data_IF_553663218090
#
_entry.id   IF_553663218090
#
_cell.length_a   1.000
_cell.length_b   1.000
_cell.length_c   1.000
_cell.angle_alpha   90.00
_cell.angle_beta   90.00
_cell.angle_gamma   90.00
#
_symmetry.space_group_name_H-M   'P 1'
#
loop_
_entity.id
_entity.type
_entity.pdbx_description
1 polymer ?
#
# COMPACT_ATOMS: atom_id res chain seq x y z
N UNK A 1 -30.61 11.10 76.60
CA UNK A 1 -29.20 10.05 76.27
C UNK A 1 -29.96 10.21 74.45
N UNK A 2 -29.30 10.75 73.50
CA UNK A 2 -28.54 10.27 72.22
C UNK A 2 -27.30 10.77 71.64
N UNK A 3 -26.18 10.01 71.48
CA UNK A 3 -25.53 9.66 71.04
C UNK A 3 -25.07 10.32 69.64
N UNK A 4 -23.83 11.49 69.66
CA UNK A 4 -23.69 11.59 68.03
C UNK A 4 -22.29 10.85 67.86
N UNK A 5 -21.85 10.07 67.10
CA UNK A 5 -20.59 9.18 66.75
C UNK A 5 -20.11 10.04 65.65
N UNK A 6 -18.91 10.00 66.28
CA UNK A 6 -17.96 11.18 65.31
C UNK A 6 -17.01 9.62 64.44
N UNK A 7 -17.45 10.15 63.07
CA UNK A 7 -16.67 9.23 61.77
C UNK A 7 -15.66 10.00 61.66
N UNK A 8 -14.63 9.56 61.88
CA UNK A 8 -13.41 10.78 61.41
C UNK A 8 -12.88 10.04 60.09
N UNK A 9 -12.91 10.28 59.09
CA UNK A 9 -12.55 9.32 57.80
C UNK A 9 -10.93 10.28 57.57
N UNK A 10 -9.82 9.71 57.70
CA UNK A 10 -8.37 10.19 57.23
C UNK A 10 -8.51 9.76 55.99
N UNK A 11 -8.83 10.97 55.12
CA UNK A 11 -7.52 11.27 53.87
C UNK A 11 -6.45 10.74 53.94
N UNK A 12 -6.10 9.71 53.19
CA UNK A 12 -4.56 9.57 53.07
C UNK A 12 -3.59 10.43 52.08
N UNK A 13 -3.17 11.75 52.66
CA UNK A 13 -2.34 12.67 51.59
C UNK A 13 -1.36 11.45 51.06
N UNK A 14 -1.29 11.02 49.84
CA UNK A 14 -0.42 10.77 49.41
C UNK A 14 0.04 11.67 48.30
N UNK A 15 1.70 12.11 49.39
CA UNK A 15 2.12 13.44 48.86
C UNK A 15 3.40 13.04 48.00
N UNK A 16 3.74 14.32 47.10
CA UNK A 16 4.42 14.61 46.04
C UNK A 16 3.35 14.53 44.79
N UNK A 17 2.43 14.80 44.81
CA UNK A 17 2.03 15.48 43.32
C UNK A 17 1.27 16.73 43.75
N UNK A 18 1.34 16.99 45.45
CA UNK A 18 0.69 18.72 45.20
C UNK A 18 1.74 19.93 45.14
N UNK A 19 2.75 19.53 45.02
CA UNK A 19 3.23 20.47 44.74
C UNK A 19 3.76 21.66 43.37
N UNK A 20 3.14 20.61 42.26
CA UNK A 20 2.74 21.36 40.88
C UNK A 20 1.65 22.64 41.13
N UNK A 21 1.67 23.67 40.95
CA UNK A 21 0.57 24.75 40.98
C UNK A 21 -0.18 24.55 39.47
N UNK A 22 -1.41 24.63 40.64
CA UNK A 22 -2.82 23.84 39.63
C UNK A 22 -3.19 24.86 38.73
N UNK A 23 -2.88 26.30 38.71
CA UNK A 23 -2.99 27.81 38.41
C UNK A 23 -1.81 28.18 37.77
N UNK A 24 -1.53 29.10 37.39
CA UNK A 24 -0.45 29.80 36.38
C UNK A 24 -1.03 31.17 36.58
N UNK A 25 -0.27 32.03 37.13
CA UNK A 25 -0.24 33.58 37.15
C UNK A 25 0.11 33.69 35.69
N UNK A 26 -0.52 34.25 35.06
CA UNK A 26 -0.01 34.51 33.42
C UNK A 26 0.78 35.93 33.37
N UNK A 27 0.24 36.99 34.07
CA UNK A 27 1.39 37.95 34.37
C UNK A 27 2.72 38.13 34.49
N UNK A 28 2.50 37.13 35.97
CA UNK A 28 3.68 37.20 36.40
C UNK A 28 4.91 36.56 35.41
N UNK A 29 4.40 35.37 34.52
CA UNK A 29 5.07 34.74 33.70
C UNK A 29 5.32 35.41 32.49
N UNK A 30 4.20 36.16 32.09
CA UNK A 30 4.67 36.50 31.08
C UNK A 30 6.10 38.07 31.18
N UNK A 31 5.68 38.78 31.87
CA UNK A 31 6.76 39.91 32.20
C UNK A 31 7.92 39.57 32.62
N UNK A 32 8.39 38.21 33.14
CA UNK A 32 9.60 37.51 33.52
C UNK A 32 10.36 36.97 31.97
N UNK A 33 9.30 36.85 31.03
CA UNK A 33 9.53 36.36 29.88
C UNK A 33 9.74 37.68 28.40
N UNK A 34 9.62 38.86 29.38
CA UNK A 34 9.09 40.05 28.00
C UNK A 34 10.16 40.13 26.68
N UNK A 35 11.65 40.58 27.40
CA UNK A 35 12.72 40.42 26.55
C UNK A 35 12.62 39.36 25.56
N UNK A 36 12.31 38.19 25.77
CA UNK A 36 12.67 36.58 25.18
C UNK A 36 11.39 36.65 24.12
N UNK A 37 10.50 36.87 24.83
CA UNK A 37 9.14 37.10 23.84
C UNK A 37 9.37 37.74 22.29
N UNK A 38 9.74 39.12 22.94
CA UNK A 38 9.89 40.43 21.96
C UNK A 38 10.81 40.07 20.94
N UNK A 39 12.25 39.45 21.41
CA UNK A 39 12.99 39.21 20.62
C UNK A 39 12.55 37.70 19.36
N UNK A 40 11.78 36.88 20.03
CA UNK A 40 11.26 35.59 19.29
C UNK A 40 10.09 36.39 18.21
N UNK A 41 9.27 37.18 19.12
CA UNK A 41 8.61 38.13 18.14
C UNK A 41 9.20 38.63 16.87
N UNK A 42 10.29 39.43 17.11
CA UNK A 42 11.03 40.41 16.01
C UNK A 42 11.71 39.37 14.90
N UNK A 43 12.29 38.22 15.09
CA UNK A 43 12.69 37.14 14.52
C UNK A 43 11.45 36.30 13.45
N UNK A 44 10.08 36.14 14.09
CA UNK A 44 9.32 34.96 13.35
C UNK A 44 8.45 35.70 12.75
N UNK A 45 8.39 37.82 13.49
CA UNK A 45 7.47 38.75 12.18
C UNK A 45 8.62 38.76 10.97
N UNK A 46 9.57 39.29 10.92
CA UNK A 46 10.80 39.08 9.88
C UNK A 46 10.29 37.72 8.83
N UNK A 47 10.45 36.86 9.22
CA UNK A 47 10.45 35.71 8.74
C UNK A 47 9.06 35.31 7.96
N UNK A 48 7.83 35.62 8.79
CA UNK A 48 6.67 35.45 8.21
C UNK A 48 6.33 36.75 7.31
N UNK A 49 6.83 37.89 7.10
CA UNK A 49 6.02 38.88 6.91
C UNK A 49 5.07 39.47 7.28
N UNK A 50 5.20 39.60 9.01
CA UNK A 50 3.78 39.77 10.03
C UNK A 50 2.63 39.01 9.68
N UNK A 51 2.66 37.76 8.53
CA UNK A 51 1.72 36.77 8.47
C UNK A 51 1.14 35.86 9.68
N UNK A 52 0.32 35.94 10.46
CA UNK A 52 0.08 34.83 11.54
C UNK A 52 -1.10 34.36 11.04
N UNK A 53 -1.99 34.24 10.15
CA UNK A 53 -2.86 33.97 9.78
C UNK A 53 -2.88 32.42 9.82
N UNK A 54 -3.77 31.09 10.29
CA UNK A 54 -4.03 29.90 10.39
C UNK A 54 -4.65 29.63 9.04
N UNK A 55 -3.78 28.99 8.05
CA UNK A 55 -4.16 28.16 7.29
C UNK A 55 -5.47 27.08 7.50
N UNK A 56 -6.76 27.40 6.39
CA UNK A 56 -7.59 27.00 6.67
C UNK A 56 -8.22 25.29 7.30
N UNK A 57 -7.59 24.77 6.08
CA UNK A 57 -6.73 23.37 6.33
C UNK A 57 -6.23 22.76 7.00
N UNK A 58 -5.46 23.61 7.79
CA UNK A 58 -4.95 23.10 9.03
C UNK A 58 -5.68 23.00 10.38
N UNK A 59 -7.08 23.83 10.50
CA UNK A 59 -7.74 24.06 11.64
C UNK A 59 -8.29 22.51 11.55
N UNK A 60 -8.27 21.99 13.14
CA UNK A 60 -9.00 21.09 13.42
C UNK A 60 -9.84 21.76 14.99
N UNK A 61 -10.65 20.89 15.37
CA UNK A 61 -12.28 21.03 15.96
C UNK A 61 -11.70 20.53 17.79
N UNK A 62 -11.55 21.28 18.64
CA UNK A 62 -11.22 20.70 19.86
C UNK A 62 -11.94 19.47 20.29
N UNK A 63 -11.68 18.62 21.25
CA UNK A 63 -12.73 17.55 21.85
C UNK A 63 -12.90 17.98 22.88
N UNK A 64 -13.58 17.30 23.84
CA UNK A 64 -14.05 17.51 25.34
C UNK A 64 -13.09 17.39 25.90
N UNK A 65 -12.84 17.63 26.76
CA UNK A 65 -12.14 17.75 28.57
C UNK A 65 -12.81 16.02 28.83
N UNK A 66 -14.17 15.87 29.14
CA UNK A 66 -14.51 15.00 30.07
C UNK A 66 -14.28 13.33 29.19
N UNK A 67 -13.06 12.85 30.38
CA UNK A 67 -12.67 11.63 29.67
C UNK A 67 -14.00 9.84 29.99
N UNK A 68 -15.24 10.92 30.81
CA UNK A 68 -16.25 9.58 31.23
C UNK A 68 -16.87 8.53 29.79
N UNK A 69 -16.97 9.05 28.38
CA UNK A 69 -17.14 8.40 27.33
C UNK A 69 -16.10 7.64 26.92
N UNK A 70 -14.71 8.14 27.11
CA UNK A 70 -13.71 7.78 26.96
C UNK A 70 -13.23 6.12 28.20
N UNK A 71 -13.76 6.32 29.64
CA UNK A 71 -13.47 5.22 30.60
C UNK A 71 -14.30 4.49 30.45
N UNK A 72 -16.00 4.68 29.77
CA UNK A 72 -16.71 3.89 29.53
C UNK A 72 -16.84 2.91 28.23
N UNK A 73 -16.15 3.72 27.34
CA UNK A 73 -15.89 2.66 26.19
C UNK A 73 -14.61 2.36 26.07
N UNK A 74 -13.56 1.78 27.49
CA UNK A 74 -12.09 1.85 27.99
C UNK A 74 -13.20 0.07 28.36
N UNK A 75 -13.52 0.45 29.12
CA UNK A 75 -14.16 -0.95 30.15
C UNK A 75 -14.96 -1.93 28.99
N UNK A 76 -15.91 -0.96 28.37
CA UNK A 76 -16.41 -2.04 27.44
C UNK A 76 -15.49 -2.14 26.26
N UNK A 77 -14.71 -1.71 26.13
CA UNK A 77 -13.50 -2.43 25.07
C UNK A 77 -13.06 -3.56 25.82
N UNK A 78 -12.43 -3.05 27.30
CA UNK A 78 -11.82 -4.52 27.88
C UNK A 78 -12.44 -5.81 27.50
N UNK A 79 -13.71 -5.66 28.17
CA UNK A 79 -15.16 -6.49 28.41
C UNK A 79 -14.94 -7.18 26.43
N UNK A 80 -14.95 -6.34 25.45
CA UNK A 80 -14.96 -7.01 24.38
C UNK A 80 -13.83 -7.67 23.99
N UNK A 81 -12.78 -6.87 24.36
CA UNK A 81 -11.40 -8.00 24.12
C UNK A 81 -10.83 -9.02 25.12
N UNK A 82 -11.47 -9.09 26.17
CA UNK A 82 -11.33 -10.59 27.12
C UNK A 82 -12.74 -11.42 26.40
N UNK A 83 -13.47 -11.08 25.72
CA UNK A 83 -14.88 -12.15 24.71
C UNK A 83 -13.76 -12.47 23.86
N UNK A 84 -12.74 -11.81 23.28
CA UNK A 84 -12.12 -11.60 21.88
C UNK A 84 -11.56 -12.90 21.94
N UNK A 85 -10.55 -12.81 23.38
CA UNK A 85 -9.48 -14.09 23.87
C UNK A 85 -10.82 -15.35 23.97
N UNK A 86 -11.42 -15.33 24.56
CA UNK A 86 -12.53 -16.47 24.96
C UNK A 86 -12.86 -17.46 24.00
N UNK A 87 -13.29 -16.40 22.79
CA UNK A 87 -13.86 -17.36 21.29
C UNK A 87 -12.96 -17.67 20.48
N UNK A 88 -11.36 -17.52 20.89
CA UNK A 88 -10.49 -17.66 20.24
C UNK A 88 -9.87 -19.02 20.73
N UNK A 89 -10.24 -19.65 21.57
CA UNK A 89 -10.26 -21.01 22.44
C UNK A 89 -11.00 -22.04 22.42
N UNK A 90 -11.64 -22.89 21.59
CA UNK A 90 -12.56 -23.59 21.39
C UNK A 90 -13.72 -23.79 22.30
N UNK A 91 -14.86 -23.35 21.35
CA UNK A 91 -16.29 -23.57 22.02
C UNK A 91 -17.24 -23.59 21.08
N UNK A 92 -17.78 -24.49 20.81
CA UNK A 92 -19.30 -24.62 20.08
C UNK A 92 -20.73 -24.02 20.71
N UNK A 93 -20.16 -22.83 21.27
CA UNK A 93 -21.38 -21.50 21.03
C UNK A 93 -21.38 -20.44 20.35
N UNK A 94 -22.17 -20.13 19.08
CA UNK A 94 -22.41 -18.73 18.73
C UNK A 94 -22.75 -18.02 19.73
N UNK A 95 -21.41 -17.03 20.09
CA UNK A 95 -22.19 -15.98 21.07
C UNK A 95 -22.43 -14.98 20.05
N UNK A 96 -23.18 -14.10 19.79
CA UNK A 96 -24.43 -13.05 19.24
C UNK A 96 -22.90 -12.23 19.63
N UNK A 97 -22.16 -12.50 19.02
CA UNK A 97 -21.09 -10.54 18.63
C UNK A 97 -21.80 -9.71 18.34
N UNK A 98 -21.24 -8.41 19.33
CA UNK A 98 -22.19 -7.27 18.87
C UNK A 98 -21.44 -6.83 18.01
N UNK A 99 -22.02 -5.72 16.49
CA UNK A 99 -21.81 -5.10 15.89
C UNK A 99 -20.42 -4.48 16.18
N UNK A 100 -20.56 -3.94 17.14
CA UNK A 100 -19.47 -2.87 17.62
C UNK A 100 -17.90 -4.07 18.00
N UNK A 101 -18.41 -4.88 18.25
CA UNK A 101 -17.05 -5.71 18.76
C UNK A 101 -16.50 -6.35 17.41
N UNK A 102 -17.52 -7.04 16.60
CA UNK A 102 -16.99 -7.60 15.17
C UNK A 102 -16.29 -6.89 13.89
N UNK A 103 -16.74 -5.14 14.28
CA UNK A 103 -16.30 -4.00 13.70
C UNK A 103 -14.64 -3.93 13.82
N UNK A 104 -14.40 -3.94 15.31
CA UNK A 104 -13.47 -3.55 15.93
C UNK A 104 -12.63 -5.19 15.72
N UNK A 105 -12.67 -6.06 14.87
CA UNK A 105 -12.28 -6.87 14.96
C UNK A 105 -11.52 -7.06 13.07
N UNK A 106 -12.58 -6.90 12.64
CA UNK A 106 -12.01 -6.13 11.19
C UNK A 106 -11.36 -5.15 10.80
N UNK A 107 -11.23 -3.77 11.27
CA UNK A 107 -10.51 -3.14 11.66
C UNK A 107 -9.00 -3.26 12.28
N UNK A 108 -9.02 -4.17 12.69
CA UNK A 108 -7.82 -4.23 13.78
C UNK A 108 -6.65 -3.83 13.08
N UNK A 109 -6.45 -5.28 11.82
CA UNK A 109 -5.22 -5.13 10.98
C UNK A 109 -5.90 -5.45 9.80
N UNK A 110 -4.68 -5.74 8.63
CA UNK A 110 -4.95 -6.08 7.36
C UNK A 110 -4.37 -7.39 7.51
N UNK A 111 -5.30 -8.83 7.15
CA UNK A 111 -4.98 -10.08 6.93
C UNK A 111 -3.51 -10.20 5.97
N UNK A 112 -2.75 -11.28 5.83
CA UNK A 112 -1.23 -11.72 5.64
C UNK A 112 -1.82 -12.21 3.97
N UNK A 113 -2.78 -12.41 3.43
CA UNK A 113 -3.39 -12.18 1.82
C UNK A 113 -4.70 -12.21 2.11
N UNK A 114 -5.09 -11.77 0.76
CA UNK A 114 -6.59 -10.87 0.53
C UNK A 114 -6.82 -9.69 1.13
N UNK A 115 -7.91 -9.78 0.76
CA UNK A 115 -9.11 -8.17 1.11
C UNK A 115 -9.64 -8.50 2.69
N UNK A 116 -9.51 -8.13 3.49
CA UNK A 116 -10.91 -7.78 4.48
C UNK A 116 -12.37 -7.91 3.91
N UNK A 117 -13.74 -8.57 4.44
CA UNK A 117 -14.66 -8.58 3.62
C UNK A 117 -15.68 -7.90 4.80
N UNK A 118 -16.50 -7.71 4.21
CA UNK A 118 -17.53 -7.19 5.04
C UNK A 118 -18.78 -8.22 5.26
N UNK A 119 -20.03 -8.28 6.24
CA UNK A 119 -21.09 -9.27 6.19
C UNK A 119 -21.95 -9.49 4.99
N UNK A 120 -21.86 -8.89 4.20
CA UNK A 120 -22.49 -8.55 2.42
C UNK A 120 -21.33 -9.26 1.66
N UNK A 121 -20.06 -9.37 2.11
CA UNK A 121 -19.43 -9.52 0.89
C UNK A 121 -18.35 -9.00 0.11
N UNK A 122 -18.89 -7.15 0.65
CA UNK A 122 -17.79 -6.20 0.29
C UNK A 122 -16.55 -6.14 0.76
N UNK A 123 -15.76 -6.22 -0.01
CA UNK A 123 -13.88 -5.80 0.56
C UNK A 123 -13.77 -4.52 0.73
N UNK A 124 -12.73 -4.62 1.26
CA UNK A 124 -11.66 -3.46 1.81
C UNK A 124 -10.63 -3.43 1.65
N UNK A 125 -10.30 -2.21 0.67
CA UNK A 125 -8.37 -2.10 0.36
C UNK A 125 -7.60 -2.04 1.87
N UNK A 126 -6.69 -2.65 1.62
CA UNK A 126 -5.54 -2.56 3.10
C UNK A 126 -5.68 -1.10 3.78
N UNK A 127 -5.94 0.11 2.82
CA UNK A 127 -5.91 1.77 3.22
C UNK A 127 -7.27 2.07 3.55
N UNK A 128 -8.12 1.11 3.93
CA UNK A 128 -9.71 1.29 4.24
C UNK A 128 -9.82 2.31 4.86
N UNK A 129 -9.46 1.89 6.69
CA UNK A 129 -9.15 2.91 7.77
C UNK A 129 -9.03 4.15 7.83
N UNK A 130 -7.59 4.40 6.84
CA UNK A 130 -7.17 5.34 6.63
C UNK A 130 -7.97 6.44 5.93
N UNK A 131 -8.65 5.96 3.85
CA UNK A 131 -9.92 6.51 3.57
C UNK A 131 -11.24 6.61 3.79
N UNK A 132 -11.72 6.07 5.01
CA UNK A 132 -13.06 6.12 5.72
C UNK A 132 -13.02 7.28 6.88
N UNK A 133 -11.70 7.41 7.16
CA UNK A 133 -11.71 8.60 8.01
C UNK A 133 -11.50 9.61 7.72
N UNK A 134 -11.69 10.00 6.43
CA UNK A 134 -11.18 11.46 5.27
C UNK A 134 -12.01 11.61 4.25
N UNK A 135 -12.80 10.33 3.72
CA UNK A 135 -13.72 10.41 2.70
C UNK A 135 -15.32 9.96 3.03
N UNK A 136 -15.76 10.79 2.09
CA UNK A 136 -17.50 9.74 2.29
C UNK A 136 -16.78 8.34 1.42
N UNK A 137 -17.08 7.19 1.53
CA UNK A 137 -17.12 5.98 1.31
C UNK A 137 -18.37 5.60 0.70
N UNK A 138 -18.54 4.67 -0.37
CA UNK A 138 -19.02 4.30 -1.56
C UNK A 138 -18.99 2.88 -1.49
N UNK A 139 -19.98 2.01 -1.84
CA UNK A 139 -19.94 0.46 -2.81
C UNK A 139 -19.64 0.68 -3.85
N UNK A 140 -18.85 -0.02 -4.26
CA UNK A 140 -18.55 0.09 -5.81
C UNK A 140 -17.46 -1.33 -6.50
N UNK A 141 -18.65 -2.14 -7.34
CA UNK A 141 -17.20 -3.13 -7.92
C UNK A 141 -17.06 -4.26 -6.63
N UNK A 142 -17.49 -3.90 -6.20
CA UNK A 142 -17.79 -5.30 -4.75
C UNK A 142 -16.56 -4.54 -3.96
N UNK A 143 -16.32 -3.54 -3.66
CA UNK A 143 -14.79 -2.68 -2.87
C UNK A 143 -15.66 -1.62 -2.44
N UNK A 144 -15.29 -1.13 -0.90
CA UNK A 144 -15.70 -0.07 -0.16
C UNK A 144 -14.10 1.15 -1.24
N UNK A 145 -14.81 1.92 -1.60
CA UNK A 145 -13.86 2.90 -2.04
C UNK A 145 -14.32 4.15 -1.60
N UNK A 146 -13.10 4.95 -1.77
CA UNK A 146 -13.45 6.57 -1.03
C UNK A 146 -13.74 7.52 -2.96
N UNK A 147 -15.01 8.11 -2.45
CA UNK A 147 -15.53 8.67 -3.25
C UNK A 147 -15.09 10.20 -3.66
N UNK A 148 -14.72 10.90 -2.53
CA UNK A 148 -14.56 11.59 -2.19
C UNK A 148 -14.63 12.70 -0.88
N UNK A 149 -13.91 13.68 -0.87
CA UNK A 149 -13.79 14.85 0.76
C UNK A 149 -15.61 14.86 1.08
N UNK A 150 -15.37 14.83 2.54
CA UNK A 150 -16.29 15.44 3.18
C UNK A 150 -16.95 16.93 2.39
N UNK A 151 -18.19 17.29 2.44
CA UNK A 151 -18.31 18.91 2.27
C UNK A 151 -18.90 19.02 0.66
N UNK A 152 -19.27 20.05 0.73
CA UNK A 152 -19.53 20.64 -0.60
C UNK A 152 -18.66 20.82 -1.88
N UNK A 153 -18.55 19.74 -2.83
CA UNK A 153 -17.94 20.12 -4.04
C UNK A 153 -17.04 19.15 -4.39
N UNK A 154 -16.99 18.29 -2.91
CA UNK A 154 -15.86 16.68 -2.57
C UNK A 154 -14.35 17.14 -2.80
N UNK A 155 -14.31 18.16 -2.83
CA UNK A 155 -12.39 18.71 -2.90
C UNK A 155 -12.33 18.57 -4.61
N UNK A 156 -12.64 18.28 -5.65
CA UNK A 156 -12.77 18.64 -6.66
C UNK A 156 -11.88 19.74 -7.42
N UNK A 157 -11.76 20.70 -6.80
CA UNK A 157 -11.02 22.35 -7.59
C UNK A 157 -9.57 21.96 -6.71
N UNK A 158 -9.62 21.15 -5.74
CA UNK A 158 -7.98 21.14 -4.74
C UNK A 158 -7.69 19.83 -5.67
N UNK A 159 -8.81 18.89 -6.33
CA UNK A 159 -7.92 17.86 -6.99
C UNK A 159 -7.25 18.25 -8.12
N UNK A 160 -8.08 19.14 -9.01
CA UNK A 160 -7.64 19.89 -10.00
C UNK A 160 -6.55 20.93 -10.10
N UNK A 161 -6.11 21.57 -8.72
CA UNK A 161 -5.49 22.11 -8.20
C UNK A 161 -4.02 21.67 -8.29
N UNK A 162 -3.99 20.20 -7.22
CA UNK A 162 -2.32 19.22 -7.09
C UNK A 162 -2.73 18.87 -7.99
N UNK A 163 -2.85 18.39 -9.04
CA UNK A 163 -2.91 17.57 -10.52
C UNK A 163 -1.77 18.41 -11.05
N UNK A 164 -2.40 19.77 -11.12
CA UNK A 164 -1.55 21.19 -12.08
C UNK A 164 -0.33 21.44 -11.26
N UNK A 165 -0.41 21.44 -10.05
CA UNK A 165 0.84 22.70 -9.37
C UNK A 165 1.14 21.68 -8.33
N UNK A 166 0.57 20.44 -7.49
CA UNK A 166 0.97 19.35 -6.68
C UNK A 166 1.83 17.92 -7.00
N UNK A 167 0.95 17.03 -6.27
CA UNK A 167 0.89 15.77 -6.30
C UNK A 167 -0.25 15.51 -5.65
N UNK A 168 -1.10 14.28 -6.61
CA UNK A 168 -2.28 13.40 -6.01
C UNK A 168 -1.73 12.16 -6.07
N UNK A 169 -1.81 11.35 -4.94
CA UNK A 169 -2.25 9.82 -4.95
C UNK A 169 -3.55 9.13 -4.83
N UNK A 170 -3.45 8.36 -5.46
CA UNK A 170 -4.90 7.18 -5.74
C UNK A 170 -4.48 6.04 -5.43
N UNK A 171 -5.34 5.38 -4.76
CA UNK A 171 -5.18 3.94 -4.10
C UNK A 171 -5.89 2.74 -5.16
N UNK A 172 -5.44 2.46 -6.46
CA UNK A 172 -5.52 1.58 -7.64
C UNK A 172 -5.75 0.14 -6.92
N UNK A 173 -5.76 -0.39 -5.88
CA UNK A 173 -5.12 -1.41 -5.15
C UNK A 173 -6.58 -2.50 -5.46
N UNK A 174 -7.76 -1.82 -6.07
CA UNK A 174 -8.61 -2.66 -6.59
C UNK A 174 -8.57 -3.41 -7.86
N UNK A 175 -7.67 -2.72 -8.74
CA UNK A 175 -7.03 -3.64 -10.04
C UNK A 175 -6.19 -4.83 -9.57
N UNK A 176 -6.95 -6.10 -9.94
CA UNK A 176 -6.47 -7.43 -9.63
C UNK A 176 -5.56 -7.78 -10.86
N UNK A 177 -4.20 -8.53 -10.37
CA UNK A 177 -3.39 -9.02 -10.85
C UNK A 177 -3.38 -9.95 -11.03
N UNK A 178 -3.09 -10.96 -12.75
CA UNK A 178 -2.85 -12.24 -12.81
C UNK A 178 -1.30 -12.76 -13.72
N UNK A 179 -1.26 -14.14 -13.49
CA UNK A 179 -0.18 -14.35 -14.60
C UNK A 179 -0.94 -15.11 -15.38
N UNK A 180 0.01 -15.24 -16.53
CA UNK A 180 -0.02 -15.52 -17.62
C UNK A 180 1.34 -15.99 -19.21
N UNK A 181 1.37 -17.00 -19.53
CA UNK A 181 2.06 -16.86 -21.07
C UNK A 181 1.50 -17.66 -22.02
N UNK A 182 2.31 -17.16 -23.48
CA UNK A 182 1.51 -17.36 -24.38
C UNK A 182 0.64 -16.84 -24.75
N UNK A 183 -0.48 -16.78 -23.89
CA UNK A 183 -1.91 -16.30 -24.19
C UNK A 183 -2.61 -15.00 -24.91
N UNK A 184 -1.76 -13.93 -24.62
CA UNK A 184 -1.40 -13.04 -24.60
C UNK A 184 -2.37 -12.84 -25.71
N UNK A 185 -1.48 -13.14 -27.16
CA UNK A 185 -1.61 -12.99 -28.50
C UNK A 185 -2.59 -13.16 -28.90
N UNK A 186 -3.25 -14.18 -28.33
CA UNK A 186 -5.19 -14.72 -28.55
C UNK A 186 -5.86 -13.78 -27.93
N UNK A 187 -5.82 -13.15 -26.80
CA UNK A 187 -6.79 -12.70 -26.42
C UNK A 187 -7.05 -11.19 -26.28
N UNK A 188 -5.89 -10.39 -26.32
CA UNK A 188 -5.22 -8.76 -26.42
C UNK A 188 -5.44 -8.40 -27.73
N UNK A 189 -6.11 -7.12 -27.65
CA UNK A 189 -6.32 -6.08 -28.82
C UNK A 189 -5.46 -4.77 -28.29
N UNK A 190 -4.45 -4.09 -28.98
CA UNK A 190 -3.28 -4.96 -29.87
C UNK A 190 -2.59 -6.05 -28.87
N UNK A 191 -2.54 -6.75 -30.14
CA UNK A 191 -1.51 -7.85 -30.09
C UNK A 191 -0.60 -7.52 -29.68
N UNK A 192 0.39 -8.30 -28.73
CA UNK A 192 1.84 -7.49 -28.27
C UNK A 192 2.61 -8.03 -29.88
N UNK A 193 2.60 -8.71 -30.60
CA UNK A 193 3.20 -8.82 -31.84
C UNK A 193 3.37 -7.37 -32.99
N UNK A 194 1.83 -7.02 -32.83
CA UNK A 194 1.59 -5.90 -33.58
C UNK A 194 2.38 -4.90 -33.42
N UNK A 195 3.11 -4.42 -32.64
CA UNK A 195 4.51 -3.53 -31.84
C UNK A 195 5.48 -3.71 -32.94
N UNK A 196 6.34 -2.49 -33.04
CA UNK A 196 7.69 -2.50 -33.43
C UNK A 196 8.64 -3.56 -32.71
N UNK A 197 9.64 -3.85 -33.36
CA UNK A 197 10.52 -4.82 -32.51
C UNK A 197 10.68 -4.77 -31.22
N UNK A 198 11.47 -3.14 -31.36
CA UNK A 198 11.87 -2.65 -30.23
C UNK A 198 10.85 -2.35 -29.16
N UNK A 199 9.86 -2.33 -29.01
CA UNK A 199 8.26 -2.01 -28.42
C UNK A 199 8.46 -3.67 -27.74
N UNK A 200 8.25 -4.63 -28.38
CA UNK A 200 7.95 -6.28 -28.05
C UNK A 200 8.80 -6.20 -27.17
N UNK A 201 10.52 -6.30 -27.51
CA UNK A 201 11.64 -6.67 -26.95
C UNK A 201 11.48 -5.88 -25.84
N UNK A 202 11.00 -4.90 -25.36
CA UNK A 202 11.26 -3.54 -23.86
C UNK A 202 9.70 -4.44 -23.25
N UNK A 203 8.49 -4.82 -23.65
CA UNK A 203 7.88 -5.43 -23.10
C UNK A 203 8.48 -6.64 -22.72
N UNK A 204 8.62 -7.53 -23.71
CA UNK A 204 9.10 -8.93 -23.37
C UNK A 204 10.28 -9.18 -22.19
N UNK A 205 11.09 -8.21 -22.25
CA UNK A 205 12.20 -7.89 -20.94
C UNK A 205 11.63 -7.46 -20.08
N UNK A 206 10.67 -7.06 -19.74
CA UNK A 206 9.97 -6.22 -18.45
C UNK A 206 10.57 -5.22 -18.05
N UNK A 207 10.82 -4.22 -19.00
CA UNK A 207 11.45 -3.07 -19.21
C UNK A 207 9.88 -1.69 -19.41
N UNK A 208 8.93 -2.06 -19.95
CA UNK A 208 7.90 -1.24 -19.94
C UNK A 208 6.45 -2.78 -19.82
N UNK A 209 5.29 -1.58 -19.98
CA UNK A 209 4.17 -2.03 -19.65
C UNK A 209 3.34 -1.41 -20.33
N UNK A 210 2.14 -2.19 -21.07
CA UNK A 210 1.38 -1.70 -21.87
C UNK A 210 0.23 -2.27 -21.83
N UNK A 211 -0.89 -1.17 -22.48
CA UNK A 211 -2.09 -1.21 -22.25
C UNK A 211 -2.90 -2.17 -23.89
N UNK A 212 -3.56 -2.98 -23.55
CA UNK A 212 -4.56 -4.05 -24.02
C UNK A 212 -6.15 -3.99 -23.90
N UNK A 213 -6.99 -4.58 -25.24
CA UNK A 213 -8.18 -4.59 -24.52
C UNK A 213 -8.29 -5.84 -24.59
N UNK A 214 -8.92 -6.80 -23.62
CA UNK A 214 -9.32 -8.49 -23.31
C UNK A 214 -10.82 -8.46 -24.30
N UNK A 215 -10.57 -9.66 -25.13
CA UNK A 215 -11.78 -9.84 -25.26
C UNK A 215 -12.21 -11.10 -25.14
N UNK A 216 -13.56 -11.90 -25.51
CA UNK A 216 -14.47 -13.11 -25.29
C UNK A 216 -13.61 -14.64 -26.69
N UNK A 217 -13.27 -15.02 -26.63
CA UNK A 217 -12.46 -16.12 -27.29
C UNK A 217 -13.81 -16.42 -28.40
N UNK A 218 -15.00 -16.37 -28.57
CA UNK A 218 -15.75 -17.01 -29.56
C UNK A 218 -16.56 -15.71 -30.43
N UNK A 219 -16.21 -16.57 -31.63
CA UNK A 219 -16.32 -16.27 -33.34
C UNK A 219 -18.22 -15.92 -33.13
N UNK A 220 -18.70 -15.07 -33.97
CA UNK A 220 -17.47 -14.21 -35.10
C UNK A 220 -17.36 -12.66 -34.93
N UNK A 221 -17.96 -11.94 -33.86
CA UNK A 221 -17.15 -11.20 -33.44
C UNK A 221 -16.96 -10.70 -32.37
N UNK A 222 -15.40 -11.10 -31.57
CA UNK A 222 -14.73 -11.21 -30.19
C UNK A 222 -15.79 -10.09 -29.47
N UNK A 223 -16.51 -9.76 -28.67
CA UNK A 223 -16.79 -9.28 -27.74
C UNK A 223 -15.80 -8.20 -26.52
N UNK A 224 -15.47 -7.27 -26.36
CA UNK A 224 -14.38 -6.48 -25.60
C UNK A 224 -14.83 -6.55 -24.24
N UNK A 225 -14.37 -7.07 -23.36
CA UNK A 225 -14.62 -7.56 -21.72
C UNK A 225 -13.70 -6.26 -21.28
N UNK A 226 -12.56 -5.79 -21.33
CA UNK A 226 -12.12 -4.69 -20.19
C UNK A 226 -10.60 -4.30 -20.80
N UNK A 227 -10.10 -3.15 -20.04
CA UNK A 227 -9.26 -2.64 -20.73
C UNK A 227 -8.01 -3.30 -19.47
N UNK A 228 -6.99 -3.85 -20.15
CA UNK A 228 -5.97 -4.77 -19.02
C UNK A 228 -5.22 -3.85 -19.49
N UNK A 229 -3.79 -3.37 -18.39
CA UNK A 229 -2.25 -3.35 -18.41
C UNK A 229 -1.59 -4.69 -18.26
N UNK A 230 -0.86 -5.28 -18.80
CA UNK A 230 0.25 -6.09 -18.07
C UNK A 230 1.32 -5.52 -18.81
N UNK A 231 2.28 -6.47 -17.93
CA UNK A 231 3.39 -6.17 -17.77
C UNK A 231 4.38 -7.90 -17.42
N UNK A 232 5.69 -7.67 -18.08
CA UNK A 232 6.69 -9.16 -17.89
C UNK A 232 7.21 -8.89 -16.19
N UNK A 233 7.76 -9.89 -15.36
CA UNK A 233 8.06 -9.72 -14.47
C UNK A 233 9.47 -9.53 -15.09
N UNK A 234 10.38 -8.48 -14.77
CA UNK A 234 11.70 -8.82 -14.95
C UNK A 234 12.45 -9.98 -14.14
N UNK A 235 12.99 -10.80 -15.32
CA UNK A 235 13.47 -12.23 -14.88
C UNK A 235 14.79 -11.38 -14.66
N UNK A 236 15.90 -11.57 -13.23
CA UNK A 236 17.16 -11.86 -14.09
C UNK A 236 17.31 -12.93 -14.82
N UNK A 237 17.20 -13.24 -16.26
CA UNK A 237 18.20 -14.10 -17.01
C UNK A 237 19.42 -14.39 -16.19
N UNK A 238 19.64 -15.29 -16.07
CA UNK A 238 21.04 -15.42 -15.80
C UNK A 238 21.58 -15.31 -17.19
N UNK A 239 22.73 -14.76 -17.36
CA UNK A 239 23.45 -14.70 -18.97
C UNK A 239 23.72 -16.14 -18.83
N UNK A 240 22.81 -16.59 -19.94
CA UNK A 240 24.03 -18.48 -20.23
C UNK A 240 25.00 -17.76 -20.30
N UNK A 241 26.22 -19.07 -20.06
CA UNK A 241 27.96 -18.47 -20.70
C UNK A 241 27.15 -19.68 -21.73
N UNK A 242 27.32 -19.04 -23.16
CA UNK A 242 27.21 -19.54 -24.36
C UNK A 242 28.71 -18.06 -24.75
N UNK A 243 29.70 -18.50 -25.14
CA UNK A 243 29.96 -19.68 -25.63
C UNK A 243 31.58 -20.14 -25.36
N UNK A 244 31.94 -21.00 -24.45
CA UNK A 244 33.73 -20.94 -24.73
C UNK A 244 34.01 -22.48 -25.01
N UNK A 245 34.59 -22.36 -26.63
CA UNK A 245 35.08 -23.75 -27.00
C UNK A 245 36.11 -24.43 -26.51
N UNK A 246 35.69 -25.65 -25.82
CA UNK A 246 36.54 -26.68 -26.26
C UNK A 246 37.23 -27.38 -25.25
N UNK A 247 37.63 -28.73 -25.00
CA UNK A 247 38.92 -29.44 -24.14
C UNK A 247 38.72 -29.75 -23.40
N UNK A 248 38.70 -30.97 -22.94
CA UNK A 248 38.97 -31.92 -22.31
C UNK A 248 38.53 -31.85 -20.51
N UNK A 249 37.97 -33.38 -20.10
CA UNK A 249 37.89 -33.64 -19.20
C UNK A 249 38.27 -34.32 -17.69
N UNK A 250 38.39 -33.97 -16.59
CA UNK A 250 38.77 -35.28 -15.45
C UNK A 250 37.34 -35.21 -14.66
N UNK A 251 36.87 -36.06 -14.22
CA UNK A 251 36.02 -36.31 -13.39
C UNK A 251 36.22 -35.72 -11.70
N UNK A 252 35.10 -35.73 -11.20
CA UNK A 252 34.58 -35.67 -9.79
C UNK A 252 33.35 -35.49 -9.45
N UNK A 253 32.52 -36.56 -8.89
CA UNK A 253 31.31 -36.46 -8.37
C UNK A 253 31.13 -35.76 -6.70
N UNK A 254 30.25 -35.16 -7.32
CA UNK A 254 29.62 -34.58 -5.55
C UNK A 254 28.40 -33.97 -5.98
N UNK A 255 27.23 -34.73 -5.42
CA UNK A 255 25.97 -34.60 -5.49
C UNK A 255 25.35 -33.66 -6.02
N UNK A 256 24.97 -33.39 -6.78
CA UNK A 256 23.78 -32.64 -7.63
C UNK A 256 23.17 -32.02 -6.12
N UNK A 257 22.45 -30.79 -5.55
CA UNK A 257 21.82 -30.84 -4.56
C UNK A 257 20.87 -30.37 -5.32
N UNK A 258 19.64 -30.88 -5.35
CA UNK A 258 18.83 -30.56 -5.57
C UNK A 258 17.85 -29.58 -5.49
N UNK A 259 17.52 -28.55 -6.28
CA UNK A 259 16.21 -27.31 -6.46
C UNK A 259 17.07 -26.33 -6.89
N UNK A 260 16.85 -26.76 -8.42
CA UNK A 260 16.87 -25.75 -10.11
C UNK A 260 15.62 -25.32 -10.04
N UNK A 261 15.26 -24.37 -9.02
CA UNK A 261 14.25 -23.88 -8.89
C UNK A 261 14.67 -22.67 -10.58
N UNK A 262 14.04 -23.23 -11.39
CA UNK A 262 13.53 -22.90 -12.94
C UNK A 262 12.60 -21.68 -12.89
N UNK A 263 12.79 -20.52 -12.08
CA UNK A 263 12.13 -19.33 -12.22
C UNK A 263 11.48 -18.78 -13.58
N UNK A 264 9.91 -19.80 -13.76
CA UNK A 264 9.42 -19.58 -15.00
C UNK A 264 8.92 -18.46 -14.60
N UNK A 265 9.40 -17.54 -16.19
CA UNK A 265 8.53 -16.03 -16.32
C UNK A 265 7.12 -15.91 -16.23
N UNK A 266 7.06 -15.01 -15.51
CA UNK A 266 5.55 -14.45 -14.64
C UNK A 266 5.43 -13.14 -15.72
N UNK A 267 4.17 -13.23 -16.48
CA UNK A 267 3.49 -11.57 -16.50
C UNK A 267 2.61 -11.38 -15.49
N UNK A 268 2.38 -10.55 -15.06
CA UNK A 268 0.71 -9.68 -14.60
C UNK A 268 0.15 -8.83 -14.91
N UNK A 269 -1.18 -9.34 -15.55
CA UNK A 269 -2.10 -9.13 -15.38
C UNK A 269 -3.05 -8.34 -15.15
N UNK A 270 -3.13 -6.96 -14.73
CA UNK A 270 -4.08 -5.60 -14.20
C UNK A 270 -5.55 -5.87 -15.01
N UNK A 271 -6.42 -6.24 -13.95
CA UNK A 271 -7.76 -6.15 -14.57
C UNK A 271 -8.45 -4.94 -13.99
N UNK A 272 -9.53 -4.34 -14.04
CA UNK A 272 -10.50 -3.67 -13.32
C UNK A 272 -11.55 -4.65 -12.37
N UNK A 273 -11.62 -4.54 -11.29
CA UNK A 273 -12.30 -4.85 -10.67
C UNK A 273 -14.02 -5.47 -10.79
N UNK A 274 -14.50 -4.74 -12.01
CA UNK A 274 -15.79 -4.50 -11.90
C UNK A 274 -15.52 -5.89 -13.23
N UNK A 275 -14.71 -5.62 -13.98
CA UNK A 275 -14.52 -7.19 -15.11
C UNK A 275 -13.70 -8.11 -14.94
N UNK A 276 -13.59 -8.30 -13.09
CA UNK A 276 -12.50 -9.00 -12.85
C UNK A 276 -12.53 -10.52 -13.05
N UNK A 277 -14.16 -10.80 -12.89
CA UNK A 277 -14.43 -12.51 -12.26
C UNK A 277 -14.62 -12.75 -14.01
N UNK A 278 -15.49 -12.12 -14.88
CA UNK A 278 -15.41 -12.10 -16.79
C UNK A 278 -14.17 -12.57 -17.30
N UNK A 279 -13.08 -11.60 -16.77
CA UNK A 279 -11.89 -11.39 -17.42
C UNK A 279 -10.61 -12.79 -17.03
N UNK A 280 -10.81 -12.81 -15.82
CA UNK A 280 -10.35 -13.99 -15.29
C UNK A 280 -10.69 -15.26 -15.71
N UNK A 281 -12.23 -15.56 -16.00
CA UNK A 281 -12.46 -16.78 -16.41
C UNK A 281 -12.08 -17.50 -17.70
N UNK A 282 -11.78 -16.17 -18.56
CA UNK A 282 -11.43 -16.32 -19.82
C UNK A 282 -10.09 -16.65 -20.00
N UNK A 283 -9.16 -16.05 -19.15
CA UNK A 283 -7.52 -16.26 -19.31
C UNK A 283 -7.89 -17.87 -18.69
N UNK A 284 -8.85 -18.05 -18.02
CA UNK A 284 -8.40 -19.63 -17.53
C UNK A 284 -8.60 -20.45 -18.83
N UNK A 285 -10.02 -19.97 -19.36
CA UNK A 285 -10.51 -21.03 -20.12
C UNK A 285 -9.30 -20.93 -21.45
N UNK A 286 -8.55 -19.81 -21.73
CA UNK A 286 -8.01 -19.74 -23.22
C UNK A 286 -6.42 -20.44 -22.17
N UNK A 287 -5.97 -20.70 -21.17
CA UNK A 287 -5.12 -21.29 -20.31
C UNK A 287 -5.49 -23.04 -20.94
N UNK A 288 -6.16 -23.23 -20.43
CA UNK A 288 -6.99 -24.85 -20.91
C UNK A 288 -6.53 -24.88 -22.75
N UNK A 289 -7.21 -24.55 -23.30
CA UNK A 289 -7.44 -23.95 -24.86
C UNK A 289 -5.92 -24.57 -25.19
N UNK A 290 -4.64 -23.47 -24.84
CA UNK A 290 -3.55 -23.65 -24.94
C UNK A 290 -2.78 -24.73 -24.59
N UNK A 291 -2.86 -25.54 -23.39
CA UNK A 291 -2.84 -26.61 -23.24
C UNK A 291 -3.22 -27.86 -23.96
N UNK A 292 -3.98 -27.35 -24.27
CA UNK A 292 -4.50 -29.07 -25.11
C UNK A 292 -4.18 -28.48 -26.54
N UNK A 293 -3.97 -27.86 -27.47
CA UNK A 293 -3.18 -27.33 -28.60
C UNK A 293 -1.91 -27.22 -28.58
N UNK A 294 -1.09 -27.06 -27.50
CA UNK A 294 0.56 -26.98 -27.78
C UNK A 294 0.90 -28.01 -26.99
N UNK A 295 0.11 -28.59 -25.82
CA UNK A 295 0.95 -29.37 -25.06
C UNK A 295 1.57 -28.26 -23.47
N UNK A 296 1.58 -27.22 -23.72
CA UNK A 296 2.43 -26.35 -22.94
C UNK A 296 1.80 -25.96 -21.43
N UNK A 297 1.73 -26.69 -20.11
CA UNK A 297 0.70 -26.31 -19.24
C UNK A 297 1.23 -24.78 -18.71
N UNK A 298 -0.05 -24.08 -18.81
CA UNK A 298 0.30 -22.25 -18.57
C UNK A 298 -0.70 -22.44 -16.98
N UNK A 299 -0.34 -22.18 -15.96
CA UNK A 299 -0.88 -21.85 -14.73
C UNK A 299 -1.26 -20.29 -14.30
N UNK A 300 -2.51 -19.58 -14.39
CA UNK A 300 -3.04 -18.84 -13.88
C UNK A 300 -3.88 -18.79 -12.70
N UNK A 301 -3.03 -17.94 -12.16
CA UNK A 301 -3.11 -17.61 -11.03
C UNK A 301 -3.83 -15.94 -10.18
N UNK A 302 -4.79 -16.04 -9.56
CA UNK A 302 -4.98 -14.66 -8.89
C UNK A 302 -4.03 -13.75 -8.01
N UNK A 303 -4.10 -12.77 -7.92
CA UNK A 303 -2.73 -12.54 -6.66
C UNK A 303 -3.04 -11.33 -5.99
N UNK A 304 -4.87 -11.54 -5.24
CA UNK A 304 -6.01 -10.25 -5.11
C UNK A 304 -5.73 -10.69 -3.80
N UNK A 305 -5.16 -9.05 -3.75
CA UNK A 305 -4.88 -8.84 -1.79
C UNK A 305 -3.86 -9.07 -1.89
N UNK A 306 -2.56 -9.46 -2.43
CA UNK A 306 -1.31 -9.54 -2.24
C UNK A 306 -0.10 -8.56 -3.30
N UNK A 307 -1.08 -7.79 -4.05
CA UNK A 307 -0.36 -7.10 -4.66
C UNK A 307 -1.00 -6.06 -4.33
N UNK A 308 -0.54 -4.37 -4.84
CA UNK A 308 -0.89 -3.48 -4.22
C UNK A 308 -0.70 -2.25 -5.57
N UNK A 309 -1.32 -1.13 -5.85
CA UNK A 309 -0.98 -0.14 -6.82
C UNK A 309 -1.65 1.08 -6.59
N UNK A 310 -0.44 1.93 -6.12
CA UNK A 310 -0.65 2.76 -6.08
C UNK A 310 -0.22 3.65 -7.28
N UNK A 311 -0.67 4.87 -7.66
CA UNK A 311 -1.11 5.61 -8.63
C UNK A 311 -0.37 6.90 -8.39
N UNK A 312 0.37 7.77 -8.57
CA UNK A 312 0.72 9.30 -8.76
C UNK A 312 0.75 10.20 -9.70
N UNK A 313 0.29 11.06 -9.50
CA UNK A 313 -0.03 12.42 -10.74
C UNK A 313 0.47 13.25 -10.36
N UNK A 314 0.95 14.51 -11.30
CA UNK A 314 1.63 15.54 -10.93
C UNK A 314 2.70 16.27 -11.27
N UNK A 315 2.88 17.21 -11.70
CA UNK A 315 4.57 18.02 -11.77
C UNK A 315 5.30 17.39 -10.48
N UNK A 316 4.99 17.19 -9.80
CA UNK A 316 6.18 17.13 -8.64
C UNK A 316 6.03 15.78 -8.09
N UNK A 317 5.85 14.50 -8.93
CA UNK A 317 5.27 13.40 -8.55
C UNK A 317 6.55 12.38 -8.37
N UNK A 318 7.46 12.54 -9.32
CA UNK A 318 8.53 12.09 -9.09
C UNK A 318 9.73 13.02 -8.63
N UNK A 319 10.00 13.98 -8.28
CA UNK A 319 10.50 14.60 -6.84
C UNK A 319 10.01 14.02 -5.55
N UNK A 320 8.85 13.63 -5.18
CA UNK A 320 8.29 12.95 -4.29
C UNK A 320 8.67 11.71 -4.09
N UNK A 321 8.54 10.66 -5.02
CA UNK A 321 9.10 9.63 -5.35
C UNK A 321 10.57 9.36 -5.07
N UNK A 322 11.50 10.45 -5.09
CA UNK A 322 13.03 10.42 -4.85
C UNK A 322 13.41 10.65 -3.04
N UNK A 323 12.52 11.26 -2.86
CA UNK A 323 12.58 12.12 -1.65
C UNK A 323 12.07 10.37 -0.69
N UNK A 324 11.34 10.15 -1.29
CA UNK A 324 10.41 9.28 -0.32
C UNK A 324 10.98 7.73 -0.28
N UNK A 325 11.43 7.42 -1.41
CA UNK A 325 12.15 5.84 -1.95
C UNK A 325 13.46 5.92 -1.56
N UNK A 326 14.24 5.08 -1.06
CA UNK A 326 15.21 5.20 -0.34
C UNK A 326 16.01 3.82 -1.30
N UNK A 327 16.64 3.95 -2.46
CA UNK A 327 17.30 2.19 -2.93
C UNK A 327 18.15 1.99 -1.41
N UNK A 328 17.98 0.71 -1.22
CA UNK A 328 18.38 -0.28 -0.37
C UNK A 328 20.01 -0.21 -1.22
N UNK A 329 20.41 0.48 -0.56
CA UNK A 329 22.24 0.26 -1.10
C UNK A 329 22.63 -0.87 -0.14
N UNK A 330 23.04 -2.03 -0.81
CA UNK A 330 24.13 -2.86 0.05
C UNK A 330 25.02 -2.43 0.73
N UNK A 331 25.14 -2.31 2.03
CA UNK A 331 26.22 -1.71 2.84
C UNK A 331 25.97 -1.70 4.08
N UNK A 332 25.16 -2.60 4.20
CA UNK A 332 24.65 -2.39 5.60
C UNK A 332 25.04 -4.07 6.31
N UNK A 333 25.67 -4.21 7.53
CA UNK A 333 25.84 -5.77 7.89
C UNK A 333 24.43 -5.96 8.76
N UNK A 334 23.34 -6.38 8.37
CA UNK A 334 22.24 -7.19 8.80
C UNK A 334 22.28 -8.94 8.08
N UNK A 335 22.91 -9.32 9.27
CA UNK A 335 23.18 -11.02 8.55
C UNK A 335 22.33 -11.61 8.55
N UNK A 336 20.76 -11.19 9.13
CA UNK A 336 19.27 -11.48 9.20
C UNK A 336 18.67 -11.60 7.49
N UNK A 337 19.07 -10.73 6.96
CA UNK A 337 18.27 -10.30 5.09
C UNK A 337 19.46 -11.89 4.44
N UNK A 338 20.33 -11.58 4.77
CA UNK A 338 21.62 -12.49 4.11
C UNK A 338 20.80 -13.63 3.54
N UNK A 339 20.39 -14.52 4.21
CA UNK A 339 19.55 -16.28 3.66
C UNK A 339 18.79 -15.62 1.79
N UNK A 340 18.34 -14.66 2.02
CA UNK A 340 18.09 -14.46 0.78
C UNK A 340 18.80 -13.85 -0.34
N UNK A 341 19.66 -13.64 -0.01
CA UNK A 341 20.40 -12.46 -0.79
C UNK A 341 21.69 -13.17 -0.76
N UNK A 342 21.88 -13.75 -2.08
CA UNK A 342 23.50 -13.88 -2.04
C UNK A 342 23.21 -14.28 -3.76
N UNK A 343 22.93 -13.13 -4.47
CA UNK A 343 23.24 -12.88 -6.31
C UNK A 343 24.23 -11.38 -6.35
N UNK A 344 25.19 -11.73 -7.07
CA UNK A 344 26.49 -11.24 -7.21
C UNK A 344 25.58 -9.54 -7.99
N UNK A 345 26.66 -8.88 -7.70
CA UNK A 345 26.83 -7.37 -8.12
C UNK A 345 26.63 -6.99 -9.57
N UNK A 346 25.45 -6.06 -9.53
CA UNK A 346 25.26 -5.85 -11.18
C UNK A 346 26.05 -4.13 -11.50
N UNK A 347 27.47 -3.54 -11.64
CA UNK A 347 28.06 -2.62 -11.63
C UNK A 347 26.90 -1.65 -12.10
N UNK A 348 26.54 -0.53 -10.94
CA UNK A 348 26.05 0.95 -11.09
C UNK A 348 26.78 1.19 -12.46
N UNK A 349 26.40 1.23 -13.77
CA UNK A 349 27.14 2.24 -14.38
C UNK A 349 25.96 3.09 -14.18
N UNK A 350 26.76 4.44 -14.01
CA UNK A 350 25.74 5.46 -13.46
C UNK A 350 24.93 6.15 -14.61
N UNK A 351 23.22 5.36 -14.43
CA UNK A 351 22.28 5.94 -14.79
C UNK A 351 22.08 7.33 -14.77
N UNK A 352 22.01 7.75 -15.48
CA UNK A 352 21.04 9.50 -15.42
C UNK A 352 19.67 9.48 -14.55
N UNK A 353 20.28 10.32 -13.18
CA UNK A 353 18.87 10.67 -12.47
C UNK A 353 17.30 9.75 -13.46
N UNK A 354 16.26 8.70 -12.13
CA UNK A 354 15.96 7.90 -13.01
C UNK A 354 14.92 8.90 -12.78
N UNK A 355 14.67 9.76 -12.28
CA UNK A 355 13.25 10.59 -12.16
C UNK A 355 13.47 12.47 -13.43
N UNK A 356 14.27 12.24 -14.01
CA UNK A 356 14.16 13.60 -15.00
C UNK A 356 12.92 12.73 -16.12
N UNK A 357 12.07 13.17 -15.64
CA UNK A 357 10.37 13.09 -16.66
C UNK A 357 10.91 13.29 -18.26
N UNK A 358 11.85 14.39 -18.64
CA UNK A 358 12.36 14.82 -19.51
C UNK A 358 12.29 13.37 -20.70
N UNK A 359 13.13 12.46 -20.42
CA UNK A 359 13.43 11.51 -21.08
C UNK A 359 12.87 9.74 -20.87
N UNK A 360 11.48 9.99 -19.95
CA UNK A 360 11.21 8.33 -20.02
C UNK A 360 10.11 7.92 -20.76
N UNK A 361 10.51 7.40 -21.61
CA UNK A 361 9.32 6.57 -22.47
C UNK A 361 8.24 6.08 -22.10
N UNK A 362 7.16 6.39 -22.56
CA UNK A 362 5.98 6.13 -22.06
C UNK A 362 5.97 4.87 -21.68
N UNK A 363 5.11 4.16 -20.94
CA UNK A 363 4.65 2.63 -20.01
C UNK A 363 6.28 1.87 -19.59
N UNK A 364 7.48 3.24 -19.31
CA UNK A 364 8.49 2.43 -18.82
C UNK A 364 8.38 2.01 -17.40
N UNK A 365 8.98 0.79 -17.10
CA UNK A 365 9.34 -0.16 -16.03
C UNK A 365 10.09 0.48 -15.17
N UNK A 366 10.16 0.86 -14.06
CA UNK A 366 12.06 0.83 -13.30
C UNK A 366 11.58 0.03 -12.18
N UNK A 367 12.26 -1.12 -11.59
CA UNK A 367 12.12 -2.09 -10.79
C UNK A 367 13.18 -1.66 -9.25
N UNK A 368 13.42 -1.82 -8.47
CA UNK A 368 13.90 -1.55 -7.65
C UNK A 368 13.64 -1.74 -6.29
N UNK A 369 14.73 -2.11 -5.04
CA UNK A 369 14.70 -2.85 -3.68
C UNK A 369 14.43 -1.12 -2.98
N UNK A 370 13.79 -0.98 -2.35
CA UNK A 370 13.58 0.27 -1.38
C UNK A 370 13.09 -0.28 0.37
N UNK A 371 13.94 0.45 0.79
CA UNK A 371 14.02 0.31 2.64
C UNK A 371 12.71 1.37 3.32
N UNK A 372 12.13 0.55 4.01
CA UNK A 372 11.35 0.69 4.50
C UNK A 372 11.62 1.65 5.64
N UNK A 373 11.19 3.04 5.69
CA UNK A 373 11.41 4.15 6.76
C UNK A 373 10.36 4.09 8.20
N UNK A 374 9.53 3.15 7.85
CA UNK A 374 8.83 3.23 9.20
C UNK A 374 9.33 1.78 9.84
N UNK A 375 10.13 0.90 9.60
CA UNK A 375 10.80 0.46 10.39
C UNK A 375 12.34 1.11 10.71
N UNK A 376 13.14 1.73 9.78
CA UNK A 376 14.63 2.34 10.36
C UNK A 376 14.20 4.01 10.20
N UNK A 377 13.37 4.58 11.01
CA UNK A 377 13.60 6.15 11.27
C UNK A 377 15.03 6.50 11.32
N UNK A 378 15.88 7.12 10.96
CA UNK A 378 16.79 7.58 10.75
C UNK A 378 16.97 9.01 11.76
#
# INVERSE_FOLDING_TARGET
MATTSNGNSKKRDGGLSSLAPRKINVQKFSEARAAELESLHSIVSERLNKDFRSKRNKRRRTNSYNNQPAKKRYIQRQKSESLIGQVSGGGDHETKITRRVKRRMELKGNPQSGFCTSGDGTKRLRTHVWHAKRFTMTKLWGFHLPLGLHGRGRGSRDVLKQSRQGVLLHDASYHIAGSLLSILNMLLEPSPSSHSKEVFDSILTGRSYENAMLYHLEPPVSQAIAPVTYMWRPSQIPKRRDEEKGGDGIGTDRPVSDRDYVDFRKLWVWIHASSFTEGYAILKVACQKQMNETGVSVDCFSLEGQLAKLEIFGPKASHLLQKTLHPATSSSEDTSISKMCSMEKAEVKNVADPYKEENVSSGAILAQFVIDRAVNPE
#
